data_IF_917518654237
#
_entry.id   IF_917518654237
#
_cell.length_a   1.000
_cell.length_b   1.000
_cell.length_c   1.000
_cell.angle_alpha   90.00
_cell.angle_beta   90.00
_cell.angle_gamma   90.00
#
_symmetry.space_group_name_H-M   'P 1'
#
loop_
_entity.id
_entity.type
_entity.pdbx_description
1 polymer ?
#
# COMPACT_ATOMS: atom_id res chain seq x y z
N UNK A 1 -4.53 4.31 6.63
CA UNK A 1 -3.67 4.61 5.46
C UNK A 1 -1.99 3.88 4.89
N UNK A 2 -2.31 3.95 3.51
CA UNK A 2 -1.21 3.17 3.25
C UNK A 2 -0.20 4.40 2.86
N UNK A 3 1.17 4.71 2.91
CA UNK A 3 1.92 5.66 2.95
C UNK A 3 3.25 5.07 2.09
N UNK A 4 2.78 6.29 0.98
CA UNK A 4 4.41 5.98 0.55
C UNK A 4 5.57 6.65 1.01
N UNK A 5 6.59 5.93 0.05
CA UNK A 5 8.03 6.34 0.79
C UNK A 5 8.22 8.15 0.16
N UNK A 6 8.93 8.70 0.91
CA UNK A 6 9.08 10.14 0.60
C UNK A 6 9.95 10.58 -0.60
N UNK A 7 11.43 9.52 -1.03
CA UNK A 7 11.49 9.64 -2.23
C UNK A 7 11.02 9.19 -3.44
N UNK A 8 9.74 8.00 -2.86
CA UNK A 8 9.08 7.96 -3.93
C UNK A 8 8.19 9.30 -4.82
N UNK A 9 7.81 9.82 -3.18
CA UNK A 9 6.68 11.36 -3.75
C UNK A 9 7.70 12.03 -3.92
N UNK A 10 8.20 12.49 -3.90
CA UNK A 10 9.17 13.02 -3.96
C UNK A 10 9.57 13.19 -6.06
N UNK A 11 9.88 11.94 -6.38
CA UNK A 11 9.81 11.87 -7.48
C UNK A 11 8.67 11.64 -8.51
N UNK A 12 7.83 11.19 -8.00
CA UNK A 12 6.49 11.63 -8.50
C UNK A 12 6.03 12.97 -8.57
N UNK A 13 6.23 13.74 -7.78
CA UNK A 13 6.47 15.28 -7.52
C UNK A 13 7.38 16.08 -8.87
N UNK A 14 7.89 15.75 -8.84
CA UNK A 14 9.45 16.26 -10.02
C UNK A 14 9.05 15.95 -11.35
N UNK A 15 8.72 14.32 -11.34
CA UNK A 15 8.07 13.97 -13.01
C UNK A 15 6.54 14.94 -13.55
N UNK A 16 5.58 15.34 -12.14
CA UNK A 16 4.63 15.81 -12.24
C UNK A 16 5.06 17.34 -13.14
N UNK A 17 6.08 17.64 -12.36
CA UNK A 17 6.27 19.23 -12.90
C UNK A 17 6.97 19.45 -14.30
N UNK A 18 7.92 18.09 -14.45
CA UNK A 18 8.41 17.80 -16.25
C UNK A 18 7.03 17.93 -17.00
N UNK A 19 6.43 16.86 -16.58
CA UNK A 19 4.85 16.81 -17.47
C UNK A 19 4.47 18.22 -17.78
N UNK A 20 4.27 18.75 -16.58
CA UNK A 20 3.28 19.88 -16.76
C UNK A 20 4.20 21.22 -17.63
N UNK A 21 5.55 20.80 -17.52
CA UNK A 21 6.10 21.98 -18.09
C UNK A 21 6.49 21.51 -19.53
N UNK A 22 6.13 20.13 -19.87
CA UNK A 22 6.40 20.04 -21.67
C UNK A 22 4.94 20.73 -22.02
N UNK A 23 3.82 20.40 -21.17
CA UNK A 23 2.20 20.98 -21.74
C UNK A 23 2.38 22.21 -21.77
N UNK A 24 3.29 23.37 -20.86
CA UNK A 24 3.13 24.34 -20.78
C UNK A 24 4.19 24.95 -21.97
N UNK A 25 4.69 23.84 -23.11
CA UNK A 25 5.73 24.22 -24.08
C UNK A 25 7.17 24.73 -23.37
N UNK A 26 7.49 24.31 -22.62
CA UNK A 26 8.68 24.39 -22.26
C UNK A 26 9.51 23.50 -21.39
N UNK A 27 9.77 22.71 -22.84
CA UNK A 27 10.73 21.08 -22.72
C UNK A 27 11.48 21.52 -22.11
N UNK A 28 12.60 22.13 -22.44
CA UNK A 28 13.99 22.57 -22.39
C UNK A 28 13.88 23.04 -20.45
N UNK A 29 12.81 23.80 -19.85
CA UNK A 29 12.69 23.44 -18.70
C UNK A 29 12.81 22.30 -17.93
N UNK A 30 11.70 21.23 -18.68
CA UNK A 30 11.58 19.55 -18.03
C UNK A 30 12.28 18.96 -17.84
N UNK A 31 13.27 19.04 -18.88
CA UNK A 31 14.80 18.59 -19.07
C UNK A 31 15.49 18.88 -17.76
N UNK A 32 15.45 19.95 -17.37
CA UNK A 32 16.46 20.76 -16.53
C UNK A 32 15.77 20.35 -14.66
N UNK A 33 14.91 19.57 -15.10
CA UNK A 33 13.58 19.13 -13.56
C UNK A 33 13.38 20.53 -12.81
N UNK A 34 13.12 21.59 -13.45
CA UNK A 34 12.55 22.68 -13.28
C UNK A 34 11.28 23.20 -12.41
N UNK A 35 10.96 23.20 -11.57
CA UNK A 35 9.63 23.74 -11.32
C UNK A 35 9.01 24.37 -12.08
N UNK A 36 7.53 23.81 -12.31
CA UNK A 36 6.76 24.25 -13.37
C UNK A 36 5.75 25.46 -12.91
N UNK A 37 4.41 25.46 -13.38
CA UNK A 37 3.74 26.38 -13.33
C UNK A 37 2.22 26.00 -12.40
N UNK A 38 2.29 24.60 -12.29
CA UNK A 38 1.20 24.08 -11.31
C UNK A 38 2.09 23.11 -9.76
N UNK A 39 0.80 23.41 -9.57
CA UNK A 39 0.83 22.86 -7.90
C UNK A 39 0.82 21.00 -7.93
N UNK A 40 1.44 20.53 -7.71
CA UNK A 40 1.95 19.13 -8.24
C UNK A 40 1.63 18.29 -6.53
N UNK A 41 0.19 17.74 -6.62
CA UNK A 41 0.14 16.38 -5.36
C UNK A 41 0.13 15.20 -5.52
N UNK A 42 0.49 14.86 -4.69
CA UNK A 42 0.79 12.98 -4.89
C UNK A 42 -0.47 12.71 -3.83
N UNK A 43 -1.47 11.72 -4.43
CA UNK A 43 -2.68 11.07 -3.81
C UNK A 43 -2.43 9.31 -3.91
N UNK A 44 -2.17 8.87 -3.15
CA UNK A 44 -2.31 7.32 -2.85
C UNK A 44 -3.84 6.88 -2.09
N UNK A 45 -4.46 6.10 -2.46
CA UNK A 45 -5.79 5.56 -2.04
C UNK A 45 -5.27 4.22 -2.21
N UNK A 46 -5.97 3.11 -1.41
CA UNK A 46 -5.98 1.82 -1.07
C UNK A 46 -7.78 1.77 -1.02
N UNK A 47 -7.79 0.63 -1.65
CA UNK A 47 -9.24 0.06 -1.36
C UNK A 47 -9.55 -0.72 -0.28
N UNK A 48 -10.61 -0.71 0.41
CA UNK A 48 -10.83 -1.71 1.71
C UNK A 48 -10.72 -2.70 1.11
N UNK A 49 -9.90 -4.18 1.87
CA UNK A 49 -10.08 -5.57 0.91
C UNK A 49 -10.36 -6.23 2.37
N UNK A 50 -11.97 -6.95 2.47
CA UNK A 50 -12.12 -7.49 3.20
C UNK A 50 -11.73 -9.26 3.02
N UNK A 51 -10.83 -9.83 3.68
CA UNK A 51 -10.34 -11.21 3.34
C UNK A 51 -10.61 -12.46 4.64
N UNK A 52 -11.66 -13.58 3.97
CA UNK A 52 -11.85 -14.60 4.18
C UNK A 52 -10.73 -15.15 5.46
N UNK A 53 -10.70 -15.61 6.76
CA UNK A 53 -9.03 -16.44 7.02
C UNK A 53 -9.63 -17.78 7.46
N UNK A 54 -8.98 -18.77 6.95
CA UNK A 54 -9.57 -19.95 7.64
C UNK A 54 -8.28 -20.61 8.77
N UNK A 55 -8.74 -21.17 9.52
CA UNK A 55 -7.74 -21.16 10.99
C UNK A 55 -7.83 -23.04 11.00
N UNK A 56 -6.50 -23.82 11.07
CA UNK A 56 -7.02 -25.07 11.18
C UNK A 56 -5.58 -25.21 12.53
N UNK A 57 -5.89 -26.24 14.26
CA UNK A 57 -5.63 -25.89 15.13
C UNK A 57 -6.29 -27.33 15.99
N UNK A 58 -5.15 -27.58 16.90
CA UNK A 58 -4.97 -28.97 17.79
C UNK A 58 -4.49 -28.09 19.68
N UNK A 59 -5.49 -29.02 20.06
CA UNK A 59 -4.99 -27.79 21.29
C UNK A 59 -4.65 -29.40 22.11
N UNK A 60 -3.88 -29.62 23.35
CA UNK A 60 -2.99 -30.69 23.79
C UNK A 60 -3.06 -30.15 25.12
N UNK A 61 -3.87 -31.20 26.22
CA UNK A 61 -4.04 -30.73 27.45
C UNK A 61 -2.60 -31.73 28.17
N UNK A 62 -1.63 -31.23 29.02
CA UNK A 62 -0.64 -31.98 29.73
C UNK A 62 -1.07 -32.53 30.90
N UNK A 63 -1.54 -31.86 31.42
CA UNK A 63 -2.84 -32.04 32.76
C UNK A 63 -3.62 -31.20 32.99
N UNK A 64 -4.65 -31.44 33.94
CA UNK A 64 -6.37 -30.69 34.06
C UNK A 64 -5.76 -28.80 33.93
N UNK A 65 -4.43 -28.42 34.52
CA UNK A 65 -4.41 -26.91 34.55
C UNK A 65 -3.51 -26.48 33.26
N UNK A 66 -2.63 -27.44 32.66
CA UNK A 66 -1.53 -27.04 31.65
C UNK A 66 -1.96 -27.45 30.28
N UNK A 67 -2.50 -26.95 29.10
CA UNK A 67 -2.81 -27.31 27.75
C UNK A 67 -1.29 -26.18 26.55
N UNK A 68 -1.22 -27.20 25.53
CA UNK A 68 -0.84 -26.29 24.35
C UNK A 68 -1.62 -26.07 22.99
N UNK A 69 -1.57 -25.62 22.72
CA UNK A 69 -2.07 -24.76 21.43
C UNK A 69 -0.95 -24.62 20.49
N UNK A 70 -1.57 -25.10 18.95
CA UNK A 70 -0.94 -24.81 17.93
C UNK A 70 -2.17 -24.92 16.63
N UNK A 71 -1.77 -24.20 15.60
CA UNK A 71 -2.72 -23.85 14.92
C UNK A 71 -1.96 -23.04 13.51
N UNK A 72 -2.75 -22.92 12.51
CA UNK A 72 -2.31 -22.58 11.01
C UNK A 72 -3.39 -21.76 9.90
N UNK A 73 -3.25 -20.87 10.46
CA UNK A 73 -4.38 -19.91 9.71
C UNK A 73 -3.38 -19.42 7.79
N UNK A 74 -4.80 -19.69 7.23
CA UNK A 74 -4.67 -19.25 5.94
C UNK A 74 -5.33 -17.59 5.41
N UNK A 75 -4.81 -16.35 4.95
CA UNK A 75 -5.91 -15.46 4.78
C UNK A 75 -5.39 -15.20 2.89
N UNK A 76 -7.26 -14.63 2.17
CA UNK A 76 -6.63 -14.77 1.27
C UNK A 76 -7.45 -12.85 0.89
N UNK A 77 -5.83 -12.28 0.65
CA UNK A 77 -5.70 -10.87 0.68
C UNK A 77 -5.90 -10.35 -0.60
N UNK A 78 -7.09 -9.90 -1.35
CA UNK A 78 -6.78 -8.93 -2.44
C UNK A 78 -7.38 -7.53 -2.35
N UNK A 79 -6.01 -6.88 -2.26
CA UNK A 79 -6.14 -5.22 -2.70
C UNK A 79 -5.74 -4.54 -3.59
N UNK A 80 -6.09 -3.52 -4.09
CA UNK A 80 -6.03 -2.73 -4.91
C UNK A 80 -5.42 -1.20 -4.35
N UNK A 81 -4.08 -0.83 -4.97
CA UNK A 81 -3.58 0.54 -4.48
C UNK A 81 -3.50 1.37 -6.16
N UNK A 82 -3.72 2.76 -5.78
CA UNK A 82 -4.11 3.67 -7.00
C UNK A 82 -3.17 4.42 -6.52
N UNK A 83 -2.40 4.92 -7.35
CA UNK A 83 -1.27 6.45 -6.95
C UNK A 83 -1.52 7.44 -8.06
N UNK A 84 -2.15 8.52 -7.76
CA UNK A 84 -2.66 10.02 -8.44
C UNK A 84 -1.35 10.94 -8.24
N UNK A 85 -0.64 11.32 -9.59
CA UNK A 85 -0.51 12.87 -9.03
C UNK A 85 -1.39 13.85 -9.81
N UNK A 86 -1.64 14.53 -9.34
CA UNK A 86 -2.63 15.80 -9.95
C UNK A 86 -2.15 16.84 -9.77
N UNK A 87 -2.12 17.85 -11.01
CA UNK A 87 -1.75 19.35 -10.44
C UNK A 87 -3.38 20.24 -10.04
N UNK A 88 -3.14 20.72 -8.95
CA UNK A 88 -4.37 21.46 -7.96
C UNK A 88 -4.67 22.43 -8.81
N UNK A 89 -3.46 23.48 -9.05
CA UNK A 89 -4.03 24.56 -9.99
C UNK A 89 -5.19 24.26 -11.40
N UNK A 90 -5.09 22.88 -12.10
CA UNK A 90 -5.71 22.85 -13.13
C UNK A 90 -6.61 21.63 -12.89
N UNK A 91 -6.79 20.64 -11.88
CA UNK A 91 -7.26 19.45 -11.44
C UNK A 91 -7.36 18.20 -12.33
N UNK A 92 -6.03 18.60 -13.40
CA UNK A 92 -5.23 17.53 -14.34
C UNK A 92 -4.49 16.31 -13.73
N UNK A 93 -4.87 15.11 -13.92
CA UNK A 93 -4.14 14.52 -13.52
C UNK A 93 -3.43 14.12 -14.62
N UNK A 94 -1.92 13.85 -14.23
CA UNK A 94 -0.47 13.88 -15.05
C UNK A 94 -0.14 12.84 -15.02
N UNK A 95 -0.31 12.22 -13.99
CA UNK A 95 0.40 10.23 -13.22
C UNK A 95 -1.06 9.38 -12.61
N UNK A 96 -0.90 8.47 -13.44
CA UNK A 96 -1.90 7.54 -12.80
C UNK A 96 -1.03 5.48 -12.91
N UNK A 97 -1.16 5.30 -11.59
CA UNK A 97 -0.89 4.08 -11.51
C UNK A 97 -1.73 3.21 -10.71
N UNK A 98 -1.86 2.03 -11.02
CA UNK A 98 -2.73 0.75 -10.18
C UNK A 98 -1.71 -0.38 -10.06
N UNK A 99 -2.09 -0.71 -8.59
CA UNK A 99 -0.66 -2.23 -8.50
C UNK A 99 -1.74 -3.18 -7.73
N UNK A 100 -2.12 -4.29 -8.07
CA UNK A 100 -2.80 -5.27 -7.25
C UNK A 100 -1.95 -6.15 -6.51
N UNK A 101 -2.22 -5.94 -5.31
CA UNK A 101 -1.44 -6.64 -3.95
C UNK A 101 -2.12 -7.69 -4.01
N UNK A 102 -1.70 -8.96 -4.67
CA UNK A 102 -2.62 -10.10 -3.88
C UNK A 102 -1.44 -10.92 -2.93
N UNK A 103 -2.26 -11.37 -1.72
CA UNK A 103 -0.84 -11.79 -0.39
C UNK A 103 -1.86 -12.70 0.43
N UNK A 104 -1.31 -14.25 0.39
CA UNK A 104 -1.93 -15.44 0.95
C UNK A 104 -1.08 -15.72 1.63
N UNK A 105 -0.95 -15.27 2.58
CA UNK A 105 -0.28 -15.59 4.31
C UNK A 105 -0.45 -16.83 5.02
N UNK A 106 0.52 -17.35 5.24
CA UNK A 106 -0.19 -18.52 6.28
C UNK A 106 0.90 -18.21 7.57
N UNK A 107 -0.19 -17.87 8.67
CA UNK A 107 0.31 -17.48 10.02
C UNK A 107 0.06 -18.53 10.96
N UNK A 108 1.34 -19.26 11.45
CA UNK A 108 1.50 -20.10 12.60
C UNK A 108 1.63 -19.35 13.65
N UNK A 109 0.82 -20.38 14.56
CA UNK A 109 0.88 -19.91 16.10
C UNK A 109 1.00 -21.14 17.18
N UNK A 110 1.89 -21.02 18.16
CA UNK A 110 2.19 -22.33 19.07
C UNK A 110 2.05 -21.52 20.67
N UNK A 111 1.73 -22.16 21.11
CA UNK A 111 1.65 -21.44 22.41
C UNK A 111 1.34 -22.46 23.88
N UNK A 112 1.23 -21.87 25.13
CA UNK A 112 0.70 -22.60 26.39
C UNK A 112 0.41 -21.85 26.88
N UNK A 113 -0.89 -22.67 27.52
CA UNK A 113 -2.00 -21.94 28.32
C UNK A 113 -2.22 -22.49 29.67
N UNK A 114 -2.87 -21.92 31.15
CA UNK A 114 -2.66 -22.58 32.11
C UNK A 114 -4.18 -22.07 32.68
N UNK A 115 -5.22 -23.00 33.18
CA UNK A 115 -6.81 -22.76 33.20
C UNK A 115 -6.69 -23.42 34.68
N UNK A 116 -7.63 -22.35 35.28
CA UNK A 116 -7.75 -22.65 36.95
C UNK A 116 -9.22 -23.25 37.13
#
# INVERSE_FOLDING_TARGET
DIKLNDEIRSDLISAGHMIQNVLDGKAGAALDRKESSGNMVVKVDADDAIAPIFTAGFTYDFNDSWYTVASVSYAKLNNRTKIDVINQNTGARLIHGSTKVDIDPIITYLGVGYRF
#
